data_IF_688117932274
#
_entry.id   IF_688117932274
#
_cell.length_a   1.000
_cell.length_b   1.000
_cell.length_c   1.000
_cell.angle_alpha   90.00
_cell.angle_beta   90.00
_cell.angle_gamma   90.00
#
_symmetry.space_group_name_H-M   'P 1'
#
loop_
_entity.id
_entity.type
_entity.pdbx_description
1 polymer ?
#
# COMPACT_ATOMS: atom_id res chain seq x y z
N UNK A 1 10.21 23.12 -13.05
CA UNK A 1 10.87 22.21 -12.04
C UNK A 1 10.40 22.36 -10.69
N UNK A 2 9.50 21.59 -10.15
CA UNK A 2 9.18 21.98 -8.69
C UNK A 2 10.73 22.06 -8.15
N UNK A 3 10.80 23.02 -7.30
CA UNK A 3 12.27 22.50 -6.31
C UNK A 3 12.21 21.89 -5.26
N UNK A 4 13.67 20.61 -5.81
CA UNK A 4 13.06 19.52 -4.30
C UNK A 4 13.15 20.23 -3.39
N UNK A 5 12.32 19.75 -2.21
CA UNK A 5 12.24 19.91 -0.71
C UNK A 5 12.58 19.04 -0.11
N UNK A 6 13.78 19.72 1.06
CA UNK A 6 14.73 18.95 1.49
C UNK A 6 13.22 17.76 2.56
N UNK A 7 13.97 16.67 2.97
CA UNK A 7 13.05 15.86 3.92
C UNK A 7 12.60 16.20 5.15
N UNK A 8 13.36 17.75 5.39
CA UNK A 8 13.17 17.79 7.19
C UNK A 8 12.26 18.77 7.05
N UNK A 9 12.03 19.59 5.39
CA UNK A 9 10.87 20.60 5.78
C UNK A 9 10.03 20.08 5.30
N UNK A 10 9.50 18.89 4.52
CA UNK A 10 8.42 18.03 4.40
C UNK A 10 7.72 17.47 5.76
N UNK A 11 9.35 16.87 6.71
CA UNK A 11 8.43 16.70 7.63
C UNK A 11 7.62 18.01 8.54
N UNK A 12 8.16 19.22 8.51
CA UNK A 12 7.79 20.26 9.55
C UNK A 12 6.63 20.60 8.48
N UNK A 13 6.56 20.54 7.24
CA UNK A 13 4.98 21.06 6.58
C UNK A 13 3.82 19.86 6.71
N UNK A 14 4.15 18.30 6.66
CA UNK A 14 3.72 18.02 7.35
C UNK A 14 3.03 17.72 8.68
N UNK A 15 3.87 17.84 9.76
CA UNK A 15 3.62 18.35 11.38
C UNK A 15 2.55 19.33 11.36
N UNK A 16 2.75 19.96 10.70
CA UNK A 16 1.70 21.67 10.65
C UNK A 16 0.29 21.43 10.35
N UNK A 17 0.51 20.64 8.51
CA UNK A 17 -0.83 20.31 8.28
C UNK A 17 -1.65 19.02 9.43
N UNK A 18 -1.44 18.49 10.06
CA UNK A 18 -1.68 17.56 10.64
C UNK A 18 -2.00 17.85 12.06
N UNK A 19 -1.47 19.19 12.53
CA UNK A 19 -1.64 20.14 13.38
C UNK A 19 -2.82 20.88 13.57
N UNK A 20 -2.73 21.66 12.29
CA UNK A 20 -3.83 22.11 12.03
C UNK A 20 -5.27 21.53 11.18
N UNK A 21 -5.13 20.58 11.23
CA UNK A 21 -6.58 19.96 10.23
C UNK A 21 -7.36 19.42 11.73
N UNK A 22 -9.23 19.42 11.68
CA UNK A 22 -10.18 19.41 12.06
C UNK A 22 -10.51 17.85 11.81
N UNK A 23 -9.84 17.62 10.08
CA UNK A 23 -10.49 15.99 10.27
C UNK A 23 -9.81 15.73 9.64
N UNK A 24 -9.08 14.26 9.39
CA UNK A 24 -7.86 13.65 8.94
C UNK A 24 -8.41 12.19 8.36
N UNK A 25 -8.10 12.17 7.19
CA UNK A 25 -8.47 10.81 6.33
C UNK A 25 -7.36 10.44 6.12
N UNK A 26 -6.77 9.18 6.62
CA UNK A 26 -5.86 8.26 5.79
C UNK A 26 -5.55 7.66 5.16
N UNK A 27 -5.60 7.37 3.75
CA UNK A 27 -5.82 6.08 2.91
C UNK A 27 -4.80 5.06 2.98
N UNK A 28 -5.08 3.84 3.44
CA UNK A 28 -3.92 2.79 3.43
C UNK A 28 -3.62 1.87 2.50
N UNK A 29 -2.46 0.88 2.56
CA UNK A 29 -2.54 0.01 1.76
C UNK A 29 -1.97 -1.36 2.65
N UNK A 30 -1.62 -2.04 1.67
CA UNK A 30 -1.04 -3.84 2.35
C UNK A 30 0.27 -3.30 3.15
N UNK A 31 1.08 -2.22 2.83
CA UNK A 31 2.12 -1.87 3.27
C UNK A 31 2.62 -1.50 4.88
N UNK A 32 0.54 -1.27 5.12
CA UNK A 32 1.03 -0.98 6.69
C UNK A 32 1.05 -2.12 7.45
N UNK A 33 0.72 -3.16 6.62
CA UNK A 33 0.54 -4.41 7.69
C UNK A 33 2.07 -5.16 7.28
N UNK A 34 2.70 -5.12 6.66
CA UNK A 34 4.08 -5.77 6.57
C UNK A 34 4.66 -6.10 7.72
N UNK A 35 5.05 -4.62 8.79
CA UNK A 35 5.55 -5.22 10.06
C UNK A 35 4.85 -5.94 10.87
N UNK A 36 3.92 -6.21 10.91
CA UNK A 36 2.72 -7.40 11.28
C UNK A 36 2.85 -8.88 11.30
N UNK A 37 3.79 -8.56 9.88
CA UNK A 37 3.55 -10.56 9.39
C UNK A 37 2.86 -10.86 8.26
N UNK A 38 2.23 -9.73 7.89
CA UNK A 38 0.86 -9.97 6.75
C UNK A 38 1.66 -9.70 5.54
N UNK A 39 1.75 -10.51 4.84
CA UNK A 39 2.56 -10.52 3.27
C UNK A 39 1.86 -9.38 2.24
N UNK A 40 2.86 -8.70 1.58
CA UNK A 40 2.09 -7.44 0.46
C UNK A 40 2.06 -8.09 -0.59
N UNK A 41 1.04 -7.40 -1.19
CA UNK A 41 1.09 -7.99 -3.22
C UNK A 41 2.44 -7.05 -3.87
N UNK A 42 3.21 -6.70 -3.33
CA UNK A 42 4.48 -5.67 -4.13
C UNK A 42 5.44 -5.79 -3.23
N UNK A 43 6.90 -5.91 -3.47
CA UNK A 43 7.90 -5.64 -2.51
C UNK A 43 8.76 -7.02 -3.12
N UNK A 44 9.63 -6.85 -1.37
CA UNK A 44 10.89 -8.44 -1.88
C UNK A 44 10.39 -9.33 -1.70
N UNK A 45 9.35 -9.82 -0.84
CA UNK A 45 8.31 -10.93 -0.33
C UNK A 45 7.15 -10.75 -1.02
N UNK A 46 6.41 -9.73 -2.09
CA UNK A 46 5.72 -9.29 -2.60
C UNK A 46 4.91 -10.63 -3.38
N UNK A 47 3.76 -11.24 -2.86
CA UNK A 47 2.78 -12.10 -3.51
C UNK A 47 2.92 -12.37 -5.05
N UNK A 48 2.92 -10.88 -5.88
CA UNK A 48 3.10 -10.83 -7.16
C UNK A 48 3.93 -11.46 -7.53
N UNK A 49 5.33 -11.40 -7.19
CA UNK A 49 5.90 -11.98 -7.88
C UNK A 49 6.08 -13.32 -8.33
N UNK A 50 5.65 -14.26 -7.47
CA UNK A 50 4.88 -15.64 -7.58
C UNK A 50 3.44 -15.46 -8.52
N UNK A 51 2.72 -15.36 -8.70
CA UNK A 51 1.65 -15.03 -9.15
C UNK A 51 0.85 -13.71 -9.87
N UNK A 52 0.26 -14.20 -10.68
CA UNK A 52 -0.54 -12.74 -11.42
C UNK A 52 -1.66 -12.37 -10.82
N UNK A 53 -1.49 -11.23 -10.91
CA UNK A 53 -3.18 -10.59 -9.98
C UNK A 53 -4.25 -11.10 -10.82
N UNK A 54 -4.41 -11.50 -12.02
CA UNK A 54 -5.18 -11.73 -12.84
C UNK A 54 -5.91 -13.31 -12.37
N UNK A 55 -5.44 -14.29 -12.43
CA UNK A 55 -5.00 -15.18 -11.81
C UNK A 55 -5.34 -16.02 -10.53
N UNK A 56 -5.59 -14.68 -9.67
CA UNK A 56 -6.26 -14.94 -8.27
C UNK A 56 -6.89 -14.11 -7.74
N UNK A 57 -7.25 -12.94 -8.31
CA UNK A 57 -8.14 -11.66 -7.73
C UNK A 57 -9.63 -11.02 -8.62
N UNK A 58 -10.04 -12.64 -9.05
CA UNK A 58 -10.93 -12.22 -9.89
C UNK A 58 -12.26 -13.50 -10.09
N UNK A 59 -13.37 -13.30 -10.06
CA UNK A 59 -14.44 -13.85 -9.83
C UNK A 59 -14.40 -14.87 -10.91
N UNK A 60 -13.50 -14.75 -11.95
CA UNK A 60 -13.55 -15.95 -12.87
C UNK A 60 -12.28 -16.83 -12.66
N UNK A 61 -11.12 -16.48 -11.76
CA UNK A 61 -10.50 -17.24 -11.42
C UNK A 61 -10.99 -18.32 -10.33
N UNK A 62 -11.42 -17.19 -9.23
CA UNK A 62 -12.19 -18.71 -7.91
C UNK A 62 -13.23 -20.02 -8.82
N UNK A 63 -13.73 -19.21 -9.87
CA UNK A 63 -14.62 -20.30 -10.57
C UNK A 63 -14.28 -21.46 -11.51
N UNK A 64 -12.56 -20.99 -11.83
CA UNK A 64 -11.77 -21.90 -12.35
C UNK A 64 -11.19 -22.70 -11.92
N UNK A 65 -10.40 -22.46 -10.29
CA UNK A 65 -10.20 -23.16 -9.37
C UNK A 65 -10.39 -22.59 -7.67
N UNK A 66 -11.02 -22.74 -7.07
CA UNK A 66 -11.33 -22.72 -5.42
C UNK A 66 -10.41 -22.95 -4.80
N UNK A 67 -9.68 -24.01 -5.14
CA UNK A 67 -8.98 -24.39 -4.00
C UNK A 67 -7.49 -23.68 -4.05
N UNK A 68 -7.12 -23.09 -5.47
CA UNK A 68 -5.96 -22.04 -5.93
C UNK A 68 -5.98 -20.85 -5.57
N UNK A 69 -7.65 -20.25 -4.85
CA UNK A 69 -7.84 -18.98 -4.26
C UNK A 69 -8.39 -18.81 -3.10
#
# INVERSE_FOLDING_TARGET
>A
MPSETSPAENLARARRLLNDASQVLVLTGAGVSAESGVPTFRGEDGLWKNFRPEELATPQAFAHDPDLV
#
